data_IF_082500688459
#
_entry.id   IF_082500688459
#
_cell.length_a   1.000
_cell.length_b   1.000
_cell.length_c   1.000
_cell.angle_alpha   90.00
_cell.angle_beta   90.00
_cell.angle_gamma   90.00
#
_symmetry.space_group_name_H-M   'P 1'
#
loop_
_entity.id
_entity.type
_entity.pdbx_description
1 polymer ?
#
# COMPACT_ATOMS: atom_id res chain seq x y z
N UNK A 1 19.27 3.80 -16.65
CA UNK A 1 20.40 3.39 -15.86
C UNK A 1 19.96 3.51 -14.63
N UNK A 2 19.81 3.36 -13.32
CA UNK A 2 20.45 1.37 -13.34
C UNK A 2 19.35 0.82 -12.30
N UNK A 3 19.19 -0.53 -12.53
CA UNK A 3 18.69 -1.56 -11.34
C UNK A 3 17.53 -1.51 -11.21
N UNK A 4 16.48 -2.10 -11.02
CA UNK A 4 16.16 -3.77 -10.71
C UNK A 4 15.35 -4.46 -11.74
N UNK A 5 15.75 -4.10 -12.95
CA UNK A 5 14.98 -5.45 -14.02
C UNK A 5 15.54 -6.71 -13.67
N UNK A 6 16.72 -6.94 -12.95
CA UNK A 6 17.26 -8.18 -12.79
C UNK A 6 17.19 -8.58 -11.42
N UNK A 7 16.27 -8.66 -10.79
CA UNK A 7 15.96 -9.25 -9.51
C UNK A 7 14.48 -9.98 -10.16
N UNK A 8 13.93 -9.82 -10.78
CA UNK A 8 12.74 -10.54 -11.05
C UNK A 8 12.79 -11.92 -11.69
N UNK A 9 14.16 -11.93 -12.20
CA UNK A 9 14.59 -13.42 -12.57
C UNK A 9 14.95 -14.83 -11.33
N UNK A 10 15.25 -13.82 -10.40
CA UNK A 10 16.26 -15.01 -9.57
C UNK A 10 14.90 -15.22 -8.23
N UNK A 11 14.10 -14.18 -8.34
CA UNK A 11 12.85 -14.20 -6.84
C UNK A 11 11.63 -15.42 -7.45
N UNK A 12 11.87 -16.33 -8.97
CA UNK A 12 10.84 -17.04 -9.08
C UNK A 12 11.52 -18.48 -8.17
N UNK A 13 12.71 -18.21 -7.19
CA UNK A 13 12.82 -19.40 -6.60
C UNK A 13 13.05 -19.11 -4.84
N UNK A 14 13.36 -18.19 -4.48
CA UNK A 14 13.43 -18.46 -2.90
C UNK A 14 12.82 -17.18 -2.32
N UNK A 15 11.85 -17.59 -1.83
CA UNK A 15 10.84 -17.20 -0.47
C UNK A 15 9.45 -15.97 -1.15
N UNK A 16 8.38 -16.62 -1.28
CA UNK A 16 7.43 -15.83 -0.75
C UNK A 16 6.45 -17.09 -0.34
N UNK A 17 6.57 -16.90 1.40
CA UNK A 17 6.00 -17.70 1.91
C UNK A 17 4.19 -16.87 1.95
N UNK A 18 3.31 -17.45 1.49
CA UNK A 18 2.15 -18.04 2.16
C UNK A 18 2.24 -19.35 2.74
N UNK A 19 2.02 -19.58 3.70
CA UNK A 19 1.86 -21.17 4.21
C UNK A 19 1.34 -21.55 4.52
N UNK A 20 0.29 -21.93 3.70
CA UNK A 20 -0.36 -23.47 4.10
C UNK A 20 0.17 -25.00 3.37
N UNK A 21 0.68 -25.98 4.01
CA UNK A 21 1.18 -27.02 3.79
C UNK A 21 -0.31 -28.17 3.46
N UNK A 22 0.60 -28.80 2.53
CA UNK A 22 -0.64 -30.14 1.72
C UNK A 22 -1.52 -30.59 3.05
N UNK A 23 -2.77 -30.41 2.95
CA UNK A 23 -3.97 -31.46 3.64
C UNK A 23 -5.10 -31.04 3.72
N UNK A 24 -5.64 -32.09 3.04
CA UNK A 24 -6.97 -32.50 2.46
C UNK A 24 -7.59 -31.57 3.47
N UNK A 25 -9.01 -30.84 3.51
CA UNK A 25 -10.44 -30.43 4.31
C UNK A 25 -10.79 -29.17 3.32
N UNK A 26 -11.54 -29.09 2.25
CA UNK A 26 -12.74 -28.70 1.82
C UNK A 26 -13.79 -27.89 3.15
N UNK A 27 -13.47 -26.77 3.54
CA UNK A 27 -14.67 -26.10 4.10
C UNK A 27 -14.85 -24.52 3.62
N UNK A 28 -15.38 -24.06 2.68
CA UNK A 28 -15.80 -22.76 2.36
C UNK A 28 -15.82 -21.95 3.74
N UNK A 29 -14.50 -21.19 3.68
CA UNK A 29 -14.00 -20.34 4.39
C UNK A 29 -14.58 -18.91 4.03
N UNK A 30 -14.78 -18.82 2.19
CA UNK A 30 -15.02 -17.65 1.95
C UNK A 30 -16.81 -17.27 2.23
N UNK A 31 -17.86 -18.51 2.69
CA UNK A 31 -19.25 -18.36 2.90
C UNK A 31 -19.65 -17.59 4.43
N UNK A 32 -18.55 -17.58 5.52
CA UNK A 32 -18.85 -17.04 6.69
C UNK A 32 -19.33 -15.96 6.66
N UNK A 33 -20.13 -15.40 6.99
CA UNK A 33 -20.47 -13.81 7.24
C UNK A 33 -19.67 -13.11 7.74
N UNK A 34 -19.07 -13.72 8.72
CA UNK A 34 -18.02 -12.84 9.60
C UNK A 34 -16.71 -12.84 9.00
N UNK A 35 -16.01 -14.15 8.68
CA UNK A 35 -14.63 -14.00 7.85
C UNK A 35 -15.33 -12.88 6.44
N UNK A 36 -15.94 -12.57 5.86
CA UNK A 36 -16.33 -11.51 4.90
C UNK A 36 -16.10 -10.25 5.38
N UNK A 37 -16.77 -10.36 6.42
CA UNK A 37 -16.90 -8.59 6.78
C UNK A 37 -15.99 -8.59 7.74
N UNK A 38 -14.56 -8.83 8.24
CA UNK A 38 -13.49 -9.04 8.59
C UNK A 38 -12.27 -9.05 7.61
N UNK A 39 -12.22 -9.68 6.69
CA UNK A 39 -11.23 -9.54 4.96
C UNK A 39 -11.88 -7.83 4.88
N UNK A 40 -13.45 -7.51 4.75
CA UNK A 40 -13.41 -6.07 4.42
C UNK A 40 -13.34 -5.07 5.19
N UNK A 41 -13.33 -5.14 6.37
CA UNK A 41 -13.00 -3.89 7.25
C UNK A 41 -11.15 -3.68 7.54
N UNK A 42 -10.55 -5.05 6.96
CA UNK A 42 -8.73 -5.36 7.12
C UNK A 42 -8.42 -4.23 5.34
N UNK A 43 -9.26 -4.71 4.71
CA UNK A 43 -9.26 -4.27 3.10
C UNK A 43 -9.10 -2.52 3.39
N UNK A 44 -10.53 -1.99 3.78
CA UNK A 44 -10.69 -0.59 4.18
C UNK A 44 -9.27 0.03 5.05
N UNK A 45 -9.30 -0.55 6.18
CA UNK A 45 -7.91 -0.13 7.03
C UNK A 45 -6.69 0.51 6.59
N UNK A 46 -6.23 -0.77 5.10
CA UNK A 46 -5.66 -0.69 4.82
C UNK A 46 -5.18 0.39 3.75
N UNK A 47 -6.57 0.61 2.78
CA UNK A 47 -6.59 1.46 1.97
C UNK A 47 -6.79 2.95 2.51
N UNK A 48 -6.97 3.17 4.08
CA UNK A 48 -6.43 4.47 4.67
C UNK A 48 -5.28 4.88 4.59
N UNK A 49 -4.62 3.84 4.85
CA UNK A 49 -2.82 4.14 5.14
C UNK A 49 -2.23 4.29 3.45
N UNK A 50 -2.68 3.67 3.06
CA UNK A 50 -1.51 2.91 1.67
C UNK A 50 -1.18 4.10 0.81
N UNK A 51 -0.17 4.77 -0.12
CA UNK A 51 -0.89 5.05 -0.82
C UNK A 51 -1.23 5.29 -1.99
N UNK A 52 -2.14 6.67 -2.11
CA UNK A 52 -3.07 6.84 -3.22
C UNK A 52 -2.48 7.13 -4.73
N UNK A 53 -1.65 7.20 -4.92
CA UNK A 53 -0.99 7.35 -6.40
C UNK A 53 -0.24 5.97 -6.65
N UNK A 54 0.34 5.02 -6.00
CA UNK A 54 0.64 3.76 -6.09
C UNK A 54 0.52 2.63 -5.84
N UNK A 55 -0.83 2.82 -4.60
CA UNK A 55 -1.13 1.62 -4.12
C UNK A 55 -0.34 0.65 -3.58
N UNK A 56 1.06 0.65 -3.36
CA UNK A 56 2.27 -0.51 -2.91
C UNK A 56 2.64 -0.07 -1.66
N UNK A 57 3.09 1.00 -1.50
CA UNK A 57 3.65 1.43 -0.14
C UNK A 57 2.73 2.28 0.69
N UNK A 58 3.19 2.68 1.86
CA UNK A 58 2.32 3.44 3.22
C UNK A 58 2.44 5.36 2.88
N UNK A 59 1.32 5.94 3.25
CA UNK A 59 1.90 7.31 3.19
C UNK A 59 3.10 7.51 4.52
N UNK A 60 3.43 8.59 3.71
CA UNK A 60 4.69 9.05 4.50
C UNK A 60 4.86 10.68 4.64
N UNK A 61 4.05 11.35 3.73
CA UNK A 61 4.08 12.82 3.97
C UNK A 61 2.62 13.10 4.38
N UNK A 62 2.86 14.97 4.59
CA UNK A 62 1.76 15.48 4.54
C UNK A 62 2.18 16.54 3.64
N UNK A 63 1.27 16.97 2.91
CA UNK A 63 1.57 18.09 1.71
C UNK A 63 1.10 19.40 2.24
N UNK A 64 1.67 20.65 2.18
CA UNK A 64 1.50 21.43 2.84
C UNK A 64 1.33 22.51 1.80
N UNK A 65 0.29 23.64 1.51
CA UNK A 65 -0.60 24.06 2.71
C UNK A 65 -1.64 23.38 2.65
N UNK A 66 -2.57 22.31 2.05
CA UNK A 66 -3.72 21.84 1.92
C UNK A 66 -3.94 20.38 3.04
N UNK A 67 -2.85 20.10 3.49
CA UNK A 67 -2.48 18.85 4.70
C UNK A 67 -3.00 17.62 5.01
N UNK A 68 -3.21 16.97 2.92
CA UNK A 68 -3.59 15.94 2.38
C UNK A 68 -2.56 14.64 2.79
N UNK A 69 -2.75 13.46 3.46
CA UNK A 69 -2.20 12.29 3.57
C UNK A 69 -2.41 11.55 2.40
N UNK A 70 -1.43 11.62 1.45
CA UNK A 70 -1.92 10.67 -0.14
C UNK A 70 -0.74 10.15 -0.77
N UNK A 71 0.44 10.15 -0.49
CA UNK A 71 1.75 10.16 -1.25
C UNK A 71 2.72 9.07 -0.22
N UNK A 72 3.03 8.19 -0.32
CA UNK A 72 4.67 7.59 0.05
C UNK A 72 5.82 8.44 -0.62
N UNK A 73 7.02 8.00 0.28
CA UNK A 73 8.22 8.33 -0.10
C UNK A 73 8.10 8.89 -2.06
N UNK A 74 8.25 7.81 -2.21
CA UNK A 74 8.76 7.97 -3.88
C UNK A 74 7.80 8.38 -4.95
N UNK A 75 6.27 8.93 -4.55
CA UNK A 75 5.45 9.50 -5.02
C UNK A 75 5.31 10.88 -4.21
N UNK A 76 5.93 10.83 -3.23
CA UNK A 76 5.42 12.10 -2.85
C UNK A 76 6.42 13.12 -3.32
N UNK A 77 8.12 12.42 -3.37
CA UNK A 77 9.02 13.45 -4.34
C UNK A 77 8.76 14.01 -5.59
N UNK A 78 8.05 13.11 -6.75
CA UNK A 78 8.05 13.27 -7.43
C UNK A 78 6.62 14.32 -7.77
N UNK A 79 5.35 14.52 -7.00
CA UNK A 79 4.04 15.28 -6.80
C UNK A 79 4.79 16.82 -6.89
N UNK A 80 3.88 17.37 -7.86
CA UNK A 80 3.60 18.64 -7.35
C UNK A 80 2.13 19.34 -7.13
N UNK A 81 1.07 19.06 -7.23
CA UNK A 81 -0.03 19.22 -6.60
C UNK A 81 -0.17 18.18 -5.88
N UNK A 82 -1.51 18.29 -5.23
CA UNK A 82 -2.03 17.23 -4.23
C UNK A 82 -3.13 16.19 -5.21
N UNK A 83 -3.30 15.11 -5.09
CA UNK A 83 -3.91 14.38 -5.96
C UNK A 83 -5.58 14.67 -5.57
N UNK A 84 -6.00 14.63 -3.80
CA UNK A 84 -7.26 14.54 -3.56
C UNK A 84 -7.82 16.12 -3.92
N UNK A 85 -6.89 17.39 -3.68
CA UNK A 85 -7.73 18.88 -3.41
C UNK A 85 -6.84 19.54 -4.66
N UNK A 86 -6.17 19.00 -5.85
CA UNK A 86 -5.26 19.64 -6.98
C UNK A 86 -4.54 21.57 -6.04
N UNK A 87 -4.39 21.16 -5.11
CA UNK A 87 -3.99 22.37 -4.46
C UNK A 87 -1.80 22.25 -4.79
N UNK A 88 -1.60 23.77 -5.27
CA UNK A 88 0.08 23.69 -5.26
C UNK A 88 0.60 23.00 -4.18
N UNK A 89 1.92 21.89 -3.80
CA UNK A 89 2.25 21.95 -2.98
C UNK A 89 3.90 22.70 -2.65
N UNK A 90 3.99 23.21 -1.32
CA UNK A 90 4.54 24.18 -1.48
C UNK A 90 6.27 23.55 -0.38
N UNK A 91 5.85 22.78 0.89
CA UNK A 91 6.58 21.57 1.68
C UNK A 91 5.82 20.91 1.16
N UNK A 92 6.73 19.35 1.92
CA UNK A 92 6.13 18.15 1.98
C UNK A 92 7.07 18.17 3.02
N UNK A 93 6.76 17.57 4.16
CA UNK A 93 6.37 17.24 5.65
C UNK A 93 6.72 15.66 6.00
N UNK A 94 7.66 14.87 6.11
CA UNK A 94 7.91 13.59 6.32
C UNK A 94 7.35 13.30 7.71
N UNK A 95 6.12 12.36 7.74
CA UNK A 95 5.55 12.18 8.91
C UNK A 95 6.04 10.28 9.55
N UNK A 96 5.36 10.37 10.50
CA UNK A 96 5.66 8.81 11.29
C UNK A 96 4.25 8.60 11.28
N UNK A 97 3.42 7.40 11.26
CA UNK A 97 2.22 6.82 11.50
C UNK A 97 2.90 5.68 12.79
N UNK A 98 2.35 5.93 13.72
CA UNK A 98 2.69 5.33 15.13
C UNK A 98 1.61 4.33 15.22
#
# INVERSE_FOLDING_TARGET
MVKTKLFVLFAFFVVGTDETSSGDRDTNIDTDPTFNSLRQENRRLKEQVECKICHEEDISFVFIPCGHLVACIECGERALKCIDCNFSIKEKRKIHLV
#
